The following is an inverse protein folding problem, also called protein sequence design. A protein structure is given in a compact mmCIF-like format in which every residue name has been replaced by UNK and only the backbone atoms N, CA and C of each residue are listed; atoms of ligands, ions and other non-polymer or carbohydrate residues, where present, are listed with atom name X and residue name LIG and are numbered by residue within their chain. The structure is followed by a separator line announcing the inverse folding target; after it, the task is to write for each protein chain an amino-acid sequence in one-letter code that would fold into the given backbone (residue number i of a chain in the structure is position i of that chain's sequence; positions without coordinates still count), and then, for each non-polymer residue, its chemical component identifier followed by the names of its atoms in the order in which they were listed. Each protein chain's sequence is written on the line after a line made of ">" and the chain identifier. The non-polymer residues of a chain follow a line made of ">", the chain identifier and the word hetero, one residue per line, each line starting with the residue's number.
data_IF_363553476498
#
_entry.id   IF_363553476498
#
_cell.length_a   1.000
_cell.length_b   1.000
_cell.length_c   1.000
_cell.angle_alpha   90.00
_cell.angle_beta   90.00
_cell.angle_gamma   90.00
#
_symmetry.space_group_name_H-M   'P 1'
#
loop_
_entity.id
_entity.type
_entity.pdbx_description
1 polymer ?
#
# COMPACT_ATOMS: atom_id res chain seq x y z
N UNK A 1 25.88 -14.95 39.64
CA UNK A 1 25.39 -16.05 38.59
C UNK A 1 23.65 -15.63 37.86
N UNK A 2 23.42 -15.07 37.10
CA UNK A 2 22.02 -14.50 36.79
C UNK A 2 21.83 -14.55 35.08
N UNK A 3 21.86 -15.81 34.12
CA UNK A 3 21.67 -15.72 32.98
C UNK A 3 20.48 -14.81 32.38
N UNK A 4 21.22 -13.85 31.84
CA UNK A 4 19.93 -12.75 30.87
C UNK A 4 19.62 -13.93 29.66
N UNK A 5 18.03 -14.79 29.32
CA UNK A 5 17.63 -15.14 28.58
C UNK A 5 17.91 -14.61 27.53
N UNK A 6 18.65 -15.03 26.40
CA UNK A 6 18.85 -14.36 25.04
C UNK A 6 17.44 -14.06 24.40
N UNK A 7 16.71 -12.87 24.59
CA UNK A 7 15.41 -12.71 23.50
C UNK A 7 16.24 -12.85 22.23
N UNK A 8 15.39 -14.06 22.11
CA UNK A 8 16.12 -14.93 20.50
C UNK A 8 15.95 -13.54 19.17
N UNK A 9 16.52 -13.56 18.31
CA UNK A 9 16.56 -12.93 16.78
C UNK A 9 15.57 -12.42 16.59
N UNK A 10 15.23 -10.66 16.87
CA UNK A 10 14.14 -10.20 15.73
C UNK A 10 14.95 -10.28 14.25
N UNK A 11 14.27 -9.89 13.32
CA UNK A 11 14.98 -10.41 11.89
C UNK A 11 15.89 -8.73 11.76
N UNK A 12 17.12 -9.37 11.65
CA UNK A 12 17.75 -7.58 11.21
C UNK A 12 17.58 -6.85 10.14
N UNK A 13 16.97 -5.64 10.74
CA UNK A 13 16.63 -4.68 9.41
C UNK A 13 17.60 -5.06 8.33
N UNK A 14 19.28 -5.44 7.96
CA UNK A 14 19.28 -6.16 7.17
C UNK A 14 18.83 -7.05 6.61
N UNK A 15 17.99 -8.09 6.99
CA UNK A 15 17.25 -9.00 6.68
C UNK A 15 15.97 -8.28 5.15
N UNK A 16 15.61 -7.26 5.65
CA UNK A 16 14.87 -6.64 5.01
C UNK A 16 15.53 -6.14 3.63
N UNK A 17 16.97 -6.91 3.03
CA UNK A 17 17.29 -6.14 1.67
C UNK A 17 18.12 -7.36 1.19
N UNK A 18 17.86 -8.87 2.06
CA UNK A 18 18.18 -10.00 1.08
C UNK A 18 17.66 -9.82 -0.14
N UNK A 19 17.97 -9.84 -1.30
CA UNK A 19 17.46 -10.42 -2.91
C UNK A 19 17.09 -11.54 -2.69
N UNK A 20 15.44 -11.84 -3.14
CA UNK A 20 15.04 -13.25 -3.99
C UNK A 20 14.72 -13.72 -2.71
N UNK A 21 13.77 -13.12 -1.60
CA UNK A 21 13.43 -13.80 -0.63
C UNK A 21 12.33 -13.02 0.35
N UNK A 22 10.99 -13.55 0.34
CA UNK A 22 10.03 -13.01 1.42
C UNK A 22 10.47 -13.03 2.76
N UNK A 23 10.91 -11.42 3.74
CA UNK A 23 11.10 -11.15 4.06
C UNK A 23 10.32 -11.53 5.50
N UNK A 24 11.62 -12.01 6.68
CA UNK A 24 10.07 -11.73 7.91
C UNK A 24 8.85 -10.96 8.17
N UNK A 25 8.13 -10.80 8.42
CA UNK A 25 6.99 -10.01 8.77
C UNK A 25 8.15 -9.34 10.83
N UNK A 26 7.94 -7.43 11.11
CA UNK A 26 8.40 -7.61 12.00
C UNK A 26 7.34 -8.29 13.27
N UNK A 27 6.00 -8.65 13.11
CA UNK A 27 5.84 -9.87 13.75
C UNK A 27 6.00 -11.17 14.05
N UNK A 28 7.32 -11.32 13.46
CA UNK A 28 8.14 -12.70 13.72
C UNK A 28 9.03 -12.75 15.03
N UNK A 29 8.78 -13.75 15.54
CA UNK A 29 8.08 -14.68 15.84
C UNK A 29 7.43 -13.64 17.18
N UNK A 30 6.54 -14.00 18.21
CA UNK A 30 5.06 -14.40 17.75
C UNK A 30 3.73 -14.08 17.72
N UNK A 31 2.57 -15.45 17.15
CA UNK A 31 1.16 -15.59 17.77
C UNK A 31 1.08 -16.19 16.54
N UNK A 32 0.23 -17.33 16.62
CA UNK A 32 -0.29 -17.94 15.41
C UNK A 32 -1.64 -17.05 15.64
N UNK A 33 -2.53 -16.69 16.28
CA UNK A 33 -3.67 -15.77 16.73
C UNK A 33 -3.40 -14.78 17.62
N UNK A 34 -3.56 -14.01 17.63
CA UNK A 34 -4.27 -12.96 18.71
C UNK A 34 -5.65 -12.12 18.33
N UNK A 35 -6.38 -12.07 19.42
CA UNK A 35 -7.43 -11.18 19.34
C UNK A 35 -7.53 -9.69 18.92
N UNK A 36 -6.49 -9.27 19.64
CA UNK A 36 -6.29 -7.86 19.96
C UNK A 36 -4.85 -7.12 19.07
N UNK A 37 -4.50 -6.24 18.63
CA UNK A 37 -3.28 -6.24 18.29
C UNK A 37 -3.16 -4.11 18.11
N UNK A 38 -2.12 -3.63 18.64
CA UNK A 38 -1.64 -2.86 18.48
C UNK A 38 -3.20 -1.18 18.66
N UNK A 39 -2.82 -0.45 17.41
CA UNK A 39 -3.98 0.28 17.69
C UNK A 39 -5.68 -0.56 17.92
N UNK A 40 -5.86 -1.55 17.51
CA UNK A 40 -7.09 -2.25 17.63
C UNK A 40 -6.74 -3.03 19.33
N UNK A 41 -6.81 -2.13 20.17
CA UNK A 41 -7.13 -2.96 21.56
C UNK A 41 -8.51 -3.18 22.14
N UNK A 42 -8.82 -3.75 23.07
CA UNK A 42 -9.92 -4.02 24.10
C UNK A 42 -10.50 -2.23 24.57
N UNK A 43 -8.92 -2.09 25.08
CA UNK A 43 -9.32 -0.57 25.88
C UNK A 43 -9.92 0.58 24.65
N UNK A 44 -9.14 0.63 23.32
CA UNK A 44 -9.35 1.79 22.38
C UNK A 44 -10.55 1.22 21.98
N UNK A 45 -11.38 0.01 21.35
CA UNK A 45 -12.81 -0.67 21.68
C UNK A 45 -13.29 -0.16 22.65
N UNK A 46 -13.52 -0.11 24.13
CA UNK A 46 -14.28 0.24 24.73
C UNK A 46 -14.00 1.82 24.72
N UNK A 47 -13.50 2.60 24.77
CA UNK A 47 -13.13 4.00 24.57
C UNK A 47 -13.88 4.74 23.52
N UNK A 48 -13.84 3.73 22.20
CA UNK A 48 -13.81 4.56 20.72
C UNK A 48 -14.17 3.98 19.85
N UNK A 49 -14.35 2.91 19.89
CA UNK A 49 -14.68 1.42 18.75
C UNK A 49 -15.95 1.86 18.03
N UNK A 50 -16.07 1.35 16.87
CA UNK A 50 -17.36 1.16 15.97
C UNK A 50 -17.88 -0.19 16.88
N UNK A 51 -19.17 0.48 16.83
CA UNK A 51 -20.46 -0.74 17.64
C UNK A 51 -20.99 -1.43 16.72
N UNK A 52 -20.72 -1.72 15.10
CA UNK A 52 -21.31 -2.25 14.21
C UNK A 52 -20.05 -3.71 14.79
N UNK A 53 -19.07 -3.58 15.41
CA UNK A 53 -18.29 -4.59 15.47
C UNK A 53 -18.75 -5.26 17.06
N UNK A 54 -18.82 -6.50 17.23
CA UNK A 54 -18.56 -6.95 18.69
C UNK A 54 -16.95 -7.28 19.25
N UNK A 55 -16.74 -6.97 20.50
CA UNK A 55 -15.21 -7.49 20.77
C UNK A 55 -14.83 -8.62 20.31
N UNK A 56 -15.32 -9.92 19.65
CA UNK A 56 -14.73 -10.71 19.10
C UNK A 56 -14.96 -11.16 17.37
N UNK A 57 -15.41 -9.89 16.45
CA UNK A 57 -15.51 -9.62 15.22
C UNK A 57 -14.32 -9.51 14.55
N UNK A 58 -13.05 -9.52 14.89
CA UNK A 58 -11.70 -9.28 14.80
C UNK A 58 -10.74 -10.49 15.33
N UNK A 59 -10.01 -11.22 14.12
CA UNK A 59 -8.95 -11.97 15.09
C UNK A 59 -8.06 -11.91 13.52
N UNK A 60 -7.01 -12.16 14.32
CA UNK A 60 -5.72 -11.79 13.45
C UNK A 60 -4.54 -13.28 13.56
N UNK A 61 -4.90 -14.14 13.12
CA UNK A 61 -4.36 -15.25 12.05
C UNK A 61 -2.53 -14.89 11.56
N UNK A 62 -1.98 -15.44 12.26
CA UNK A 62 -0.41 -15.16 11.03
C UNK A 62 0.29 -16.77 10.72
N UNK A 63 0.37 -16.62 9.75
CA UNK A 63 1.59 -17.43 9.19
C UNK A 63 3.02 -17.70 9.60
N UNK A 64 3.38 -18.70 8.81
CA UNK A 64 4.77 -18.53 9.89
C UNK A 64 6.04 -17.64 9.72
N UNK A 65 5.73 -16.88 8.64
CA UNK A 65 6.62 -15.53 8.06
C UNK A 65 5.74 -14.45 8.59
N UNK A 66 5.15 -14.63 9.65
CA UNK A 66 4.47 -13.61 10.53
C UNK A 66 3.60 -12.53 9.76
N UNK A 67 2.92 -12.65 8.76
CA UNK A 67 2.67 -11.71 7.85
C UNK A 67 0.28 -12.43 8.01
N UNK A 68 -0.20 -11.64 8.32
CA UNK A 68 -1.41 -11.94 8.41
C UNK A 68 -2.41 -12.43 6.98
N UNK A 69 -2.91 -13.55 7.54
CA UNK A 69 -3.23 -14.41 6.86
C UNK A 69 -2.89 -16.10 6.54
N UNK A 70 -3.17 -16.76 5.37
CA UNK A 70 -2.73 -18.14 5.59
C UNK A 70 -1.06 -18.30 4.80
N UNK A 71 -0.37 -19.81 4.74
CA UNK A 71 0.56 -20.16 4.53
C UNK A 71 0.84 -19.07 2.83
N UNK A 72 2.00 -19.02 2.48
CA UNK A 72 2.82 -18.53 1.07
C UNK A 72 2.61 -19.47 0.24
N UNK A 73 1.89 -20.74 0.07
CA UNK A 73 1.65 -21.72 -0.72
C UNK A 73 0.80 -21.70 -1.81
N UNK A 74 1.42 -22.22 -2.87
CA UNK A 74 0.52 -22.65 -4.15
C UNK A 74 0.96 -23.58 -4.69
N UNK A 75 -0.38 -24.09 -5.33
CA UNK A 75 -0.51 -25.69 -5.99
C UNK A 75 -0.23 -25.02 -7.44
N UNK A 76 0.08 -25.85 -7.90
CA UNK A 76 0.01 -25.80 -9.48
C UNK A 76 -1.38 -25.56 -10.66
N UNK A 77 -1.30 -24.56 -10.79
CA UNK A 77 -2.73 -23.99 -11.07
C UNK A 77 -3.83 -22.83 -10.81
N UNK A 78 -3.00 -22.58 -9.50
CA UNK A 78 -3.20 -21.71 -8.33
C UNK A 78 -3.08 -20.56 -9.24
N UNK A 79 -3.45 -18.84 -9.40
CA UNK A 79 -3.54 -17.94 -9.47
C UNK A 79 -2.70 -17.05 -8.16
N UNK A 80 -2.03 -16.33 -8.31
CA UNK A 80 -1.31 -15.83 -6.83
C UNK A 80 -1.16 -13.83 -6.99
N UNK A 81 -1.79 -13.61 -6.14
CA UNK A 81 -2.01 -12.03 -6.11
C UNK A 81 -1.37 -11.29 -4.86
N UNK A 82 -0.45 -10.82 -5.06
CA UNK A 82 0.91 -10.19 -3.61
C UNK A 82 -0.34 -8.52 -4.04
N UNK A 83 -0.38 -8.08 -2.89
CA UNK A 83 -0.82 -7.01 -2.20
C UNK A 83 0.21 -6.31 -0.80
N UNK A 84 0.52 -5.13 -1.00
CA UNK A 84 1.35 -4.31 -0.49
C UNK A 84 1.03 -2.91 -0.16
N UNK A 85 1.42 -2.75 0.99
CA UNK A 85 0.69 -1.51 1.46
C UNK A 85 0.72 -1.14 3.11
N UNK A 86 -0.01 -0.33 3.71
CA UNK A 86 0.31 -0.34 5.06
C UNK A 86 -0.89 -0.85 6.00
N UNK A 87 -1.21 -0.28 7.48
CA UNK A 87 -2.09 -0.78 8.40
C UNK A 87 -3.33 -1.05 7.33
N UNK A 88 -3.93 -0.53 6.11
CA UNK A 88 -5.36 -0.80 5.63
C UNK A 88 -5.12 -2.13 4.90
N UNK A 89 -4.16 -2.21 4.14
CA UNK A 89 -3.83 -3.15 3.47
C UNK A 89 -3.55 -4.83 4.55
N UNK A 90 -3.06 -4.32 5.54
CA UNK A 90 -3.01 -5.38 6.78
C UNK A 90 -3.69 -5.52 7.66
N UNK A 91 -5.02 -4.73 7.50
CA UNK A 91 -6.69 -4.79 8.26
C UNK A 91 -6.59 -4.39 9.14
N UNK A 92 -5.98 -3.86 9.64
CA UNK A 92 -6.39 -3.22 11.39
C UNK A 92 -7.45 -2.99 11.59
N UNK A 93 -7.71 -3.83 12.81
CA UNK A 93 -9.30 -3.60 12.77
C UNK A 93 -10.62 -3.74 12.39
N UNK A 94 -10.21 -5.02 11.62
CA UNK A 94 -11.04 -5.47 10.26
C UNK A 94 -10.79 -7.02 9.90
N UNK A 95 -12.35 -7.54 10.14
CA UNK A 95 -12.51 -8.80 9.61
C UNK A 95 -11.47 -9.42 8.71
N UNK A 96 -10.92 -10.77 8.63
CA UNK A 96 -9.86 -11.25 7.45
C UNK A 96 -10.49 -11.00 5.85
N UNK A 97 -11.92 -12.14 5.72
CA UNK A 97 -12.91 -11.98 5.24
C UNK A 97 -13.39 -10.68 4.54
N UNK A 98 -13.11 -9.90 4.97
CA UNK A 98 -13.75 -8.47 4.53
C UNK A 98 -12.69 -7.42 4.39
N UNK A 99 -10.96 -7.89 4.22
CA UNK A 99 -10.40 -6.86 3.68
C UNK A 99 -10.64 -6.94 2.23
N UNK A 100 -10.55 -5.75 1.81
CA UNK A 100 -10.10 -5.39 0.48
C UNK A 100 -9.30 -6.44 -0.36
N UNK A 101 -8.37 -6.67 0.25
CA UNK A 101 -7.09 -7.76 -0.29
C UNK A 101 -8.11 -9.51 -0.12
N UNK A 102 -8.54 -9.72 0.37
CA UNK A 102 -9.47 -10.75 0.67
C UNK A 102 -10.67 -10.46 -0.55
N UNK A 103 -11.77 -9.52 -0.61
CA UNK A 103 -12.85 -9.26 -1.50
C UNK A 103 -12.18 -9.18 -2.78
N UNK A 104 -10.61 -8.23 -3.37
CA UNK A 104 -9.85 -8.77 -4.18
C UNK A 104 -9.97 -10.55 -5.14
N UNK A 105 -9.37 -11.08 -3.96
CA UNK A 105 -8.96 -12.63 -4.11
C UNK A 105 -9.97 -13.24 -4.23
N UNK A 106 -11.17 -12.94 -4.06
CA UNK A 106 -12.33 -13.60 -3.65
C UNK A 106 -13.27 -13.18 -5.30
N UNK A 107 -13.21 -12.58 -6.03
CA UNK A 107 -14.21 -12.12 -6.47
C UNK A 107 -12.88 -12.27 -8.48
N UNK A 108 -11.45 -12.18 -7.94
CA UNK A 108 -10.67 -12.96 -8.92
C UNK A 108 -11.13 -14.90 -9.32
N UNK A 109 -11.10 -14.94 -8.04
CA UNK A 109 -11.35 -16.62 -7.81
C UNK A 109 -12.34 -16.96 -8.73
N UNK A 110 -13.98 -16.08 -8.77
CA UNK A 110 -15.07 -16.10 -8.93
C UNK A 110 -15.09 -15.70 -10.52
N UNK A 111 -13.84 -14.87 -10.67
CA UNK A 111 -14.23 -14.67 -12.39
C UNK A 111 -13.15 -15.23 -13.11
N UNK A 112 -12.54 -16.43 -12.32
CA UNK A 112 -11.67 -16.94 -13.03
C UNK A 112 -11.76 -18.14 -13.23
N UNK A 113 -12.96 -18.75 -12.10
CA UNK A 113 -13.10 -20.15 -12.04
C UNK A 113 -11.73 -21.15 -11.35
N UNK A 114 -10.76 -20.30 -10.50
CA UNK A 114 -9.61 -21.01 -10.32
C UNK A 114 -9.56 -20.51 -8.79
N UNK A 115 -8.84 -21.38 -8.20
CA UNK A 115 -8.08 -20.50 -6.80
C UNK A 115 -7.08 -19.76 -6.53
N UNK A 116 -7.40 -18.23 -6.06
CA UNK A 116 -6.13 -17.12 -6.16
C UNK A 116 -6.26 -17.56 -4.54
N UNK A 117 -4.48 -17.45 -4.73
CA UNK A 117 -3.73 -17.16 -3.40
C UNK A 117 -3.65 -16.12 -2.99
N UNK A 118 -3.72 -15.41 -1.52
CA UNK A 118 -3.58 -13.80 -1.41
C UNK A 118 -2.32 -13.91 -0.97
N UNK A 119 -1.42 -13.54 -1.07
CA UNK A 119 -0.10 -13.13 -0.47
C UNK A 119 0.38 -11.67 0.13
N UNK A 120 -0.72 -11.62 1.11
CA UNK A 120 -0.71 -10.14 1.64
C UNK A 120 0.27 -9.77 2.90
N UNK A 121 1.61 -8.53 1.93
CA UNK A 121 2.31 -8.59 2.63
C UNK A 121 2.37 -6.73 3.10
N UNK A 122 1.25 -6.27 3.54
CA UNK A 122 0.94 -4.80 4.12
C UNK A 122 1.28 -4.80 5.79
N UNK A 123 2.27 -4.04 6.15
CA UNK A 123 2.13 -3.82 7.23
C UNK A 123 2.37 -1.96 8.29
N UNK A 124 1.74 -2.35 9.08
CA UNK A 124 1.15 -1.02 9.99
C UNK A 124 2.63 0.02 9.74
N UNK A 125 1.96 1.20 9.72
CA UNK A 125 2.89 2.71 9.26
C UNK A 125 3.97 3.00 7.99
N UNK A 126 4.12 1.84 7.53
CA UNK A 126 4.91 1.75 6.19
C UNK A 126 4.75 3.21 5.21
N UNK A 127 6.05 3.19 5.17
CA UNK A 127 6.06 4.83 3.85
C UNK A 127 6.23 3.65 2.19
N UNK A 128 6.65 4.27 1.19
CA UNK A 128 6.28 3.89 -0.13
C UNK A 128 8.02 3.28 -0.57
N UNK A 129 8.62 3.56 0.35
CA UNK A 129 10.17 3.02 0.57
C UNK A 129 10.01 1.23 1.13
N UNK A 130 9.06 0.97 1.95
CA UNK A 130 8.73 -0.39 2.20
C UNK A 130 7.79 -1.15 1.03
N UNK A 131 6.92 -0.89 0.39
CA UNK A 131 6.29 -0.97 -0.82
C UNK A 131 7.69 -1.67 -1.35
N UNK A 132 8.32 -0.21 -2.25
CA UNK A 132 9.41 -0.51 -2.76
C UNK A 132 10.47 -1.97 -3.05
N UNK A 133 10.55 -2.06 -1.27
CA UNK A 133 11.42 -3.30 -0.95
C UNK A 133 10.99 -4.50 -0.72
N UNK A 134 9.40 -4.27 -0.42
CA UNK A 134 9.12 -5.69 -0.72
C UNK A 134 9.01 -6.36 -1.70
N UNK A 135 8.32 -5.23 -2.91
CA UNK A 135 8.22 -5.74 -4.33
C UNK A 135 9.79 -6.33 -4.92
N UNK A 136 10.86 -5.50 -4.61
CA UNK A 136 11.85 -6.29 -4.74
C UNK A 136 12.62 -7.31 -4.43
N UNK A 137 12.06 -7.78 -3.05
CA UNK A 137 12.77 -8.93 -2.63
C UNK A 137 11.89 -10.30 -3.36
N UNK A 138 10.31 -9.95 -2.98
CA UNK A 138 9.41 -11.40 -2.59
C UNK A 138 9.06 -11.61 -4.29
N UNK A 139 9.00 -10.40 -5.42
CA UNK A 139 8.67 -11.18 -6.32
C UNK A 139 8.76 -12.42 -7.21
N UNK A 140 10.24 -12.36 -7.22
CA UNK A 140 10.81 -13.37 -7.80
C UNK A 140 10.86 -14.85 -7.20
N UNK A 141 10.55 -15.06 -5.55
CA UNK A 141 10.64 -15.82 -4.47
C UNK A 141 8.88 -15.97 -4.83
N UNK A 142 8.09 -15.14 -4.65
CA UNK A 142 6.31 -15.49 -4.75
C UNK A 142 5.84 -16.09 -6.17
N UNK A 143 6.67 -15.21 -7.12
CA UNK A 143 6.15 -15.31 -8.27
C UNK A 143 4.40 -15.05 -8.98
N UNK A 144 3.73 -14.00 -8.15
CA UNK A 144 2.70 -13.57 -8.78
C UNK A 144 2.29 -13.36 -10.10
N UNK A 145 1.43 -13.67 -10.24
CA UNK A 145 0.52 -13.26 -11.46
C UNK A 145 -0.12 -12.08 -11.48
N UNK A 146 -0.21 -11.12 -10.11
CA UNK A 146 -0.55 -9.68 -10.29
C UNK A 146 -0.26 -9.16 -9.21
N UNK A 147 0.29 -7.90 -8.57
CA UNK A 147 0.61 -6.80 -7.84
C UNK A 147 -0.34 -5.45 -7.47
N UNK A 148 -0.96 -6.10 -6.57
CA UNK A 148 -2.07 -4.67 -5.94
C UNK A 148 -1.55 -3.68 -4.98
N UNK A 149 -1.03 -2.67 -5.10
CA UNK A 149 -0.84 -1.90 -4.27
C UNK A 149 -1.89 -0.62 -3.84
N UNK A 150 -2.00 -0.68 -2.19
CA UNK A 150 -2.44 0.42 -2.25
C UNK A 150 -1.18 1.59 -1.15
N UNK A 151 -0.75 2.34 -2.22
CA UNK A 151 0.30 3.45 -2.02
C UNK A 151 -0.17 3.96 -0.61
N UNK A 152 1.04 3.61 0.71
CA UNK A 152 0.85 4.60 2.11
C UNK A 152 1.02 5.84 1.82
N UNK A 153 0.78 6.83 2.90
CA UNK A 153 0.99 8.61 2.55
C UNK A 153 2.20 9.02 2.28
N UNK A 154 2.07 9.79 0.71
CA UNK A 154 3.66 10.29 0.57
C UNK A 154 4.60 11.01 1.55
N UNK A 155 4.26 10.97 2.73
CA UNK A 155 4.60 11.78 3.57
C UNK A 155 5.28 10.79 4.39
N UNK A 156 5.12 9.48 4.67
CA UNK A 156 6.05 8.57 4.95
C UNK A 156 6.93 7.72 4.10
N UNK A 157 7.94 7.44 5.08
CA UNK A 157 9.00 7.05 5.27
C UNK A 157 9.77 6.07 6.28
N UNK A 158 10.69 5.24 5.85
CA UNK A 158 11.14 4.17 7.10
C UNK A 158 12.98 4.93 7.24
N UNK A 159 13.20 4.63 8.61
CA UNK A 159 14.31 5.05 8.45
C UNK A 159 15.12 4.34 9.78
N UNK A 160 16.35 4.17 9.05
CA UNK A 160 17.12 3.44 9.83
C UNK A 160 18.71 3.90 10.79
N UNK A 161 18.56 3.69 11.97
CA UNK A 161 18.75 4.83 13.09
C UNK A 161 20.56 3.56 13.04
N UNK A 162 20.14 2.10 13.41
CA UNK A 162 20.90 1.24 12.87
C UNK A 162 20.63 0.24 11.64
N UNK A 163 21.76 -0.34 11.45
CA UNK A 163 21.45 -1.40 10.21
C UNK A 163 20.41 -2.25 11.09
N UNK A 164 19.86 -2.76 12.43
CA UNK A 164 19.51 -3.33 12.94
C UNK A 164 18.23 -2.69 13.65
N UNK A 165 17.37 -1.70 13.44
CA UNK A 165 16.37 -0.50 13.88
C UNK A 165 15.96 -0.41 12.61
N UNK A 166 14.63 -0.64 12.50
CA UNK A 166 13.94 0.37 11.92
C UNK A 166 12.59 1.01 12.03
N UNK A 167 12.71 2.15 11.73
CA UNK A 167 11.39 2.91 12.57
C UNK A 167 10.83 3.44 10.92
N UNK A 168 9.76 3.63 11.35
CA UNK A 168 8.13 3.96 10.25
C UNK A 168 8.27 5.51 10.92
N UNK A 169 8.44 6.31 9.96
CA UNK A 169 8.04 7.65 9.93
C UNK A 169 6.74 8.24 9.73
N UNK A 170 5.87 8.69 10.96
CA UNK A 170 4.40 9.59 10.67
C UNK A 170 4.50 10.93 10.71
N UNK A 171 4.73 11.94 9.64
CA UNK A 171 4.97 12.97 9.76
C UNK A 171 3.38 13.70 10.53
N UNK A 172 2.20 13.46 10.63
CA UNK A 172 1.09 13.55 11.70
C UNK A 172 0.93 13.04 12.97
N UNK A 173 1.89 12.02 12.97
CA UNK A 173 2.04 11.46 14.43
C UNK A 173 3.32 11.67 15.57
N UNK A 174 2.94 12.65 16.43
CA UNK A 174 4.38 12.55 17.39
C UNK A 174 4.15 11.65 18.04
N UNK A 175 5.50 10.73 18.21
CA UNK A 175 5.38 9.06 19.24
C UNK A 175 6.20 10.13 20.11
N UNK A 176 5.22 8.92 21.58
CA UNK A 176 6.04 9.54 22.89
C UNK A 176 7.33 8.61 23.34
N UNK A 177 8.13 8.17 22.18
CA UNK A 177 9.28 8.01 22.22
C UNK A 177 10.25 8.20 20.95
N UNK A 178 11.80 8.38 20.70
CA UNK A 178 12.30 8.71 19.86
C UNK A 178 12.21 10.02 19.19
N UNK A 179 11.47 10.78 19.74
CA UNK A 179 11.42 12.41 19.79
C UNK A 179 11.85 13.22 19.02
N UNK A 180 13.48 13.30 19.84
CA UNK A 180 14.27 13.77 19.25
C UNK A 180 14.61 13.41 17.48
N UNK A 181 14.96 11.94 17.27
CA UNK A 181 15.15 11.49 15.92
C UNK A 181 13.50 12.01 15.05
N UNK A 182 12.39 12.00 15.46
CA UNK A 182 11.37 12.84 15.14
C UNK A 182 11.34 14.00 14.80
N UNK A 183 11.85 14.76 14.95
CA UNK A 183 12.33 16.35 15.70
C UNK A 183 13.33 16.50 14.37
N UNK A 184 14.52 15.61 14.38
CA UNK A 184 15.23 15.50 13.36
C UNK A 184 14.73 15.68 11.98
N UNK A 185 14.31 14.34 11.95
CA UNK A 185 12.84 13.72 10.55
C UNK A 185 12.02 15.27 10.17
N UNK A 186 11.20 15.88 10.99
CA UNK A 186 10.88 17.15 10.74
C UNK A 186 11.46 18.33 10.12
N UNK A 187 12.56 18.30 10.56
CA UNK A 187 13.94 19.04 10.17
C UNK A 187 14.10 19.09 8.51
N UNK A 188 14.25 17.76 8.22
CA UNK A 188 15.19 17.77 7.08
C UNK A 188 14.09 16.69 6.08
N UNK A 189 12.78 16.22 6.18
CA UNK A 189 11.87 15.95 5.30
C UNK A 189 10.76 17.25 5.26
N UNK A 190 11.24 17.36 4.13
CA UNK A 190 9.99 18.82 3.55
C UNK A 190 8.96 17.82 2.81
N UNK A 191 7.74 18.64 2.77
CA UNK A 191 6.49 17.77 1.84
C UNK A 191 7.11 17.58 0.63
N UNK A 192 7.90 18.21 -0.50
CA UNK A 192 8.76 18.01 -1.54
C UNK A 192 9.75 16.30 -1.08
N UNK A 193 10.42 16.73 -0.34
CA UNK A 193 11.56 15.47 -0.18
C UNK A 193 10.69 14.45 -0.54
N UNK A 194 9.47 14.36 0.78
CA UNK A 194 8.79 13.00 0.70
C UNK A 194 7.82 12.43 -0.07
N UNK A 195 6.90 13.46 -1.08
CA UNK A 195 6.40 13.35 -2.33
C UNK A 195 7.44 12.79 -3.44
N UNK A 196 9.02 13.42 -3.67
CA UNK A 196 9.78 12.64 -4.83
C UNK A 196 10.32 11.50 -4.13
N UNK A 197 10.42 11.27 -2.60
CA UNK A 197 10.42 10.02 -2.53
C UNK A 197 9.53 8.97 -2.70
N UNK A 198 8.33 9.24 -2.73
CA UNK A 198 6.90 8.48 -3.41
C UNK A 198 7.17 8.29 -4.65
N UNK A 199 7.17 9.52 -5.79
CA UNK A 199 7.64 9.18 -6.90
C UNK A 199 8.87 8.40 -7.28
N UNK A 200 10.11 8.48 -6.28
CA UNK A 200 10.77 7.44 -6.81
C UNK A 200 10.99 6.01 -6.62
N UNK A 201 9.86 5.45 -5.77
CA UNK A 201 10.12 4.32 -4.70
C UNK A 201 8.67 3.80 -6.00
N UNK A 202 7.58 4.52 -6.20
CA UNK A 202 6.75 4.12 -7.15
C UNK A 202 7.67 3.83 -8.53
N UNK A 203 8.36 4.92 -9.36
CA UNK A 203 8.79 4.44 -10.37
C UNK A 203 9.97 3.30 -10.32
N UNK A 204 10.17 3.04 -9.15
CA UNK A 204 11.14 1.91 -9.02
C UNK A 204 10.66 0.17 -9.18
N UNK A 205 9.64 0.34 -8.59
CA UNK A 205 8.29 -0.39 -8.67
C UNK A 205 7.83 -0.93 -9.96
N UNK A 206 6.98 0.38 -10.81
CA UNK A 206 6.90 -0.14 -11.73
C UNK A 206 7.38 -0.29 -12.92
N UNK A 207 9.20 -0.25 -12.97
CA UNK A 207 10.27 -0.40 -13.89
C UNK A 207 10.55 -2.03 -13.51
N UNK A 208 10.22 -2.64 -12.30
CA UNK A 208 10.44 -3.86 -11.77
C UNK A 208 9.70 -4.71 -12.82
N UNK A 209 8.06 -4.26 -12.44
CA UNK A 209 6.99 -4.92 -12.56
C UNK A 209 6.89 -5.29 -14.27
N UNK A 210 7.49 -4.14 -14.54
CA UNK A 210 7.40 -4.43 -16.19
C UNK A 210 8.65 -4.98 -16.52
N UNK A 211 9.30 -5.12 -16.35
CA UNK A 211 10.77 -6.08 -16.14
C UNK A 211 10.20 -7.27 -16.10
N UNK A 212 10.12 -7.76 -15.31
CA UNK A 212 9.23 -9.34 -15.21
C UNK A 212 7.74 -9.34 -15.62
N UNK A 213 7.11 -8.51 -16.64
CA UNK A 213 6.00 -8.72 -17.38
C UNK A 213 5.01 -9.07 -16.00
N UNK A 214 4.79 -8.74 -15.12
CA UNK A 214 3.58 -8.64 -14.24
C UNK A 214 2.83 -7.22 -14.15
N UNK A 215 1.72 -7.80 -14.14
CA UNK A 215 0.35 -6.94 -14.03
C UNK A 215 0.16 -6.20 -12.45
N UNK A 216 0.24 -4.56 -12.79
CA UNK A 216 0.61 -4.05 -11.77
C UNK A 216 -0.76 -2.87 -11.44
N UNK A 217 -1.79 -2.78 -10.47
CA UNK A 217 -2.72 -2.50 -9.98
C UNK A 217 -2.45 -1.30 -8.78
N UNK A 218 -2.60 -0.15 -8.45
CA UNK A 218 -3.15 1.01 -7.69
C UNK A 218 -3.59 1.78 -7.39
N UNK A 219 -3.76 1.99 -5.88
CA UNK A 219 -4.37 3.14 -5.62
C UNK A 219 -3.46 4.11 -4.21
N UNK A 220 -3.91 5.11 -3.95
CA UNK A 220 -3.32 5.74 -2.95
C UNK A 220 -3.99 6.07 -1.53
N UNK A 221 -3.61 6.02 -0.40
CA UNK A 221 -4.16 5.87 0.79
C UNK A 221 -4.38 7.59 0.96
N UNK A 222 -3.57 8.82 0.58
CA UNK A 222 -3.49 9.33 0.26
C UNK A 222 -4.35 10.10 -0.91
N UNK A 223 -5.43 11.08 -0.86
CA UNK A 223 -5.70 11.96 -1.95
C UNK A 223 -4.53 12.93 -2.50
N UNK A 224 -4.16 12.65 -3.81
CA UNK A 224 -3.08 13.59 -4.54
C UNK A 224 -3.89 13.54 -5.87
N UNK A 225 -3.46 15.01 -6.27
CA UNK A 225 -4.53 15.39 -7.19
C UNK A 225 -4.03 14.43 -8.04
N UNK A 226 -5.16 14.18 -9.30
CA UNK A 226 -4.98 12.79 -10.67
C UNK A 226 -3.34 13.76 -11.63
N UNK A 227 -3.67 15.26 -11.53
CA UNK A 227 -3.60 15.66 -12.65
C UNK A 227 -1.60 15.43 -12.08
N UNK A 228 -1.46 15.79 -11.02
CA UNK A 228 0.10 15.78 -10.22
C UNK A 228 0.67 14.47 -10.39
N UNK A 229 -0.54 13.52 -10.19
CA UNK A 229 -0.13 11.86 -10.31
C UNK A 229 0.28 11.73 -11.98
N UNK A 230 -0.58 12.12 -12.78
CA UNK A 230 -0.81 11.52 -13.98
C UNK A 230 1.14 12.45 -14.83
N UNK A 231 1.44 13.59 -14.15
CA UNK A 231 2.87 14.28 -14.27
C UNK A 231 3.92 13.48 -14.19
N UNK A 232 3.63 12.73 -12.69
CA UNK A 232 5.08 12.05 -12.20
C UNK A 232 5.20 10.87 -12.41
N UNK A 233 3.97 9.89 -12.28
CA UNK A 233 3.83 8.21 -12.18
C UNK A 233 3.43 7.84 -13.33
N UNK A 234 2.06 8.67 -13.66
CA UNK A 234 1.23 8.21 -15.36
C UNK A 234 0.20 7.67 -14.46
N UNK A 235 -0.90 6.87 -15.32
CA UNK A 235 -2.03 6.81 -14.43
C UNK A 235 -2.39 4.95 -14.93
N UNK A 236 -1.25 4.41 -15.56
CA UNK A 236 -1.52 3.17 -15.93
C UNK A 236 -1.99 2.24 -14.82
N UNK A 237 -2.87 1.35 -14.67
CA UNK A 237 -2.95 0.25 -13.75
C UNK A 237 -3.59 1.65 -12.31
N UNK A 238 -4.01 2.72 -12.66
CA UNK A 238 -4.44 3.41 -11.39
C UNK A 238 -5.98 3.50 -11.38
N UNK A 239 -6.64 2.82 -10.06
CA UNK A 239 -7.85 2.83 -9.58
C UNK A 239 -8.22 3.75 -8.49
N UNK A 240 -7.86 4.59 -8.21
CA UNK A 240 -8.22 6.19 -7.43
C UNK A 240 -8.05 6.20 -6.24
N UNK A 241 -7.95 7.08 -5.18
CA UNK A 241 -7.71 7.30 -4.52
C UNK A 241 -8.80 6.34 -2.95
N UNK A 242 -7.93 5.95 -1.87
CA UNK A 242 -8.75 5.57 -0.52
C UNK A 242 -9.45 6.55 0.02
N UNK A 243 -11.40 6.47 0.03
CA UNK A 243 -12.04 6.90 -0.02
C UNK A 243 -12.67 6.55 1.33
N UNK A 244 -12.56 6.72 2.82
CA UNK A 244 -12.92 6.31 3.87
C UNK A 244 -14.32 6.55 4.01
N UNK A 245 -15.49 5.69 4.32
CA UNK A 245 -16.72 6.03 4.18
C UNK A 245 -17.31 5.48 6.09
N UNK A 246 -16.73 4.65 6.44
CA UNK A 246 -17.04 3.84 7.56
C UNK A 246 -15.81 3.65 8.34
N UNK A 247 -15.76 3.27 9.53
CA UNK A 247 -14.76 3.22 10.39
C UNK A 247 -14.42 1.95 11.23
N UNK A 248 -13.05 0.76 10.98
CA UNK A 248 -13.41 0.03 11.20
C UNK A 248 -13.78 -0.30 13.12
N UNK A 249 -13.13 -1.65 13.66
CA UNK A 249 -13.64 -2.19 14.67
C UNK A 249 -12.89 -1.19 15.88
N UNK A 250 -11.29 -0.69 15.77
CA UNK A 250 -10.87 0.37 16.20
C UNK A 250 -10.81 1.94 16.48
N UNK A 251 -12.19 2.09 16.00
CA UNK A 251 -12.89 3.70 15.77
C UNK A 251 -11.70 4.31 14.75
N UNK A 252 -10.71 4.09 14.02
CA UNK A 252 -9.89 4.95 13.71
C UNK A 252 -9.68 4.42 11.82
N UNK A 253 -9.56 2.77 11.82
CA UNK A 253 -9.07 2.56 10.56
C UNK A 253 -10.12 2.67 9.55
N UNK A 254 -10.37 2.29 7.97
CA UNK A 254 -11.20 2.16 7.21
C UNK A 254 -12.07 1.18 7.44
N UNK A 255 -13.44 0.82 7.78
CA UNK A 255 -14.62 0.10 8.05
C UNK A 255 -14.78 -1.04 6.69
N UNK A 256 -15.90 -1.96 7.02
CA UNK A 256 -16.09 -2.76 5.78
C UNK A 256 -16.63 -2.30 4.26
N UNK A 257 -17.29 -1.56 4.23
CA UNK A 257 -17.82 -0.43 3.37
C UNK A 257 -16.58 0.47 2.68
N UNK A 258 -15.46 0.93 2.60
CA UNK A 258 -14.71 1.56 2.63
C UNK A 258 -13.80 0.65 1.69
N UNK A 259 -13.27 -0.78 2.58
CA UNK A 259 -13.06 -1.93 2.20
C UNK A 259 -13.63 -2.58 0.96
N UNK A 260 -14.60 -2.65 0.72
CA UNK A 260 -15.51 -2.65 -0.57
C UNK A 260 -15.41 -1.99 -1.61
N UNK A 261 -15.84 -1.05 -1.54
CA UNK A 261 -15.52 -0.02 -2.51
C UNK A 261 -13.83 -0.27 -2.92
N UNK A 262 -13.12 0.14 -2.20
CA UNK A 262 -11.68 -0.20 -3.11
C UNK A 262 -11.55 -1.41 -3.68
N UNK A 263 -12.08 -2.40 -2.97
CA UNK A 263 -12.01 -4.01 -3.61
C UNK A 263 -12.68 -3.83 -4.96
N UNK A 264 -13.90 -3.13 -5.14
CA UNK A 264 -14.30 -2.93 -6.16
C UNK A 264 -13.40 -2.18 -7.42
N UNK A 265 -13.20 -1.33 -6.84
CA UNK A 265 -12.10 -0.37 -7.85
C UNK A 265 -11.01 -1.51 -8.53
N UNK A 266 -10.40 -1.93 -7.52
CA UNK A 266 -9.50 -2.86 -7.93
C UNK A 266 -10.08 -3.78 -8.74
N UNK A 267 -10.86 -4.59 -8.63
CA UNK A 267 -11.42 -5.37 -9.54
C UNK A 267 -11.81 -5.43 -10.82
N UNK A 268 -12.52 -3.87 -10.89
CA UNK A 268 -12.84 -3.20 -11.92
C UNK A 268 -11.26 -2.66 -12.79
N UNK A 269 -10.23 -2.49 -12.38
CA UNK A 269 -9.45 -1.45 -13.03
C UNK A 269 -8.29 -3.28 -13.33
N UNK A 270 -8.44 -4.50 -12.79
CA UNK A 270 -7.78 -5.83 -13.71
C UNK A 270 -8.51 -6.30 -14.40
N UNK A 271 -10.11 -6.41 -14.50
CA UNK A 271 -11.07 -6.95 -15.59
C UNK A 271 -10.86 -5.98 -16.63
N UNK A 272 -10.37 -4.87 -16.99
CA UNK A 272 -10.16 -4.09 -17.94
C UNK A 272 -9.20 -4.05 -18.76
N UNK A 273 -8.24 -4.79 -18.27
CA UNK A 273 -6.79 -4.62 -18.55
C UNK A 273 -6.41 -5.90 -18.91
N UNK A 274 -7.22 -6.78 -19.41
CA UNK A 274 -6.99 -8.29 -20.03
C UNK A 274 -6.94 -9.09 -18.67
N UNK A 275 -6.52 -9.09 -17.30
CA UNK A 275 -6.88 -10.23 -16.25
C UNK A 275 -8.27 -10.70 -16.41
N UNK A 276 -8.88 -10.68 -17.74
CA UNK A 276 -10.45 -11.06 -18.14
C UNK A 276 -10.46 -12.57 -18.28
N UNK A 277 -11.85 -13.19 -18.84
CA UNK A 277 -11.55 -14.93 -19.00
C UNK A 277 -10.81 -15.05 -20.23
N UNK A 278 -10.47 -16.45 -20.28
CA UNK A 278 -8.58 -16.16 -20.99
C UNK A 278 -9.03 -16.94 -21.96
N UNK A 279 -8.77 -15.92 -23.37
CA UNK A 279 -8.78 -16.36 -24.56
C UNK A 279 -7.68 -16.97 -24.84
N UNK A 280 -8.15 -18.31 -25.41
CA UNK A 280 -6.91 -19.38 -25.84
C UNK A 280 -6.08 -18.42 -26.52
N UNK A 281 -4.74 -18.59 -26.13
CA UNK A 281 -3.45 -17.73 -27.11
C UNK A 281 -2.19 -17.95 -26.55
N UNK A 282 -1.68 -19.15 -26.98
CA UNK A 282 -0.10 -19.41 -26.43
C UNK A 282 0.69 -18.12 -27.85
N UNK A 283 1.50 -17.37 -26.97
CA UNK A 283 2.18 -16.87 -27.93
C UNK A 283 3.72 -16.88 -27.03
N UNK A 284 5.31 -17.45 -26.90
CA UNK A 284 6.07 -16.66 -26.06
C UNK A 284 6.56 -15.58 -26.99
N UNK A 285 7.67 -14.82 -25.64
CA UNK A 285 8.19 -13.71 -25.85
C UNK A 285 9.09 -13.50 -27.18
N UNK A 286 8.48 -12.79 -28.00
CA UNK A 286 9.41 -12.12 -28.94
C UNK A 286 10.25 -10.85 -28.08
N UNK A 287 11.48 -11.67 -28.91
CA UNK A 287 12.99 -10.04 -27.89
C UNK A 287 12.57 -8.57 -28.35
N UNK A 288 12.15 -7.37 -27.96
CA UNK A 288 11.76 -6.65 -28.20
C UNK A 288 12.74 -5.41 -28.81
N UNK A 289 13.13 -5.04 -29.64
CA UNK A 289 13.57 -4.17 -30.44
C UNK A 289 13.85 -2.45 -30.06
N UNK A 290 14.69 -1.56 -29.01
CA UNK A 290 14.86 -0.61 -28.85
C UNK A 290 13.60 0.76 -29.58
N UNK A 291 12.99 1.56 -28.88
CA UNK A 291 11.93 2.24 -29.70
C UNK A 291 12.75 3.40 -30.52
N UNK A 292 12.05 4.06 -31.78
CA UNK A 292 12.63 4.81 -32.73
C UNK A 292 11.72 6.16 -31.90
N UNK A 293 12.34 7.46 -31.69
CA UNK A 293 11.44 8.60 -31.83
C UNK A 293 10.16 8.86 -32.51
N UNK A 294 9.08 9.37 -31.58
CA UNK A 294 7.77 9.68 -32.31
C UNK A 294 8.06 10.95 -32.56
N UNK A 295 8.07 11.86 -33.40
CA UNK A 295 7.73 13.17 -33.97
C UNK A 295 5.99 13.89 -32.85
N UNK A 296 6.66 15.27 -33.02
CA UNK A 296 5.47 16.01 -31.96
C UNK A 296 4.18 16.65 -32.51
N UNK A 297 3.29 15.99 -32.59
CA UNK A 297 1.57 16.88 -32.75
C UNK A 297 1.22 17.52 -31.93
N UNK A 298 0.45 19.05 -32.38
CA UNK A 298 0.23 20.06 -32.00
C UNK A 298 -0.86 19.85 -30.74
N UNK A 299 -0.95 21.11 -29.96
CA UNK A 299 -1.70 21.41 -28.71
C UNK A 299 -3.15 21.80 -29.67
N UNK A 300 -4.51 21.30 -29.76
CA UNK A 300 -5.48 21.99 -29.44
C UNK A 300 -5.99 22.65 -27.56
N UNK A 301 -6.86 23.89 -27.99
CA UNK A 301 -7.03 24.36 -27.09
C UNK A 301 -8.46 24.27 -26.76
N UNK A 302 -8.67 24.69 -25.38
CA UNK A 302 -9.48 24.13 -24.32
C UNK A 302 -10.93 25.11 -24.86
N UNK A 303 -12.45 24.49 -24.47
CA UNK A 303 -13.39 25.48 -24.24
C UNK A 303 -13.63 25.68 -22.54
N UNK A 304 -14.62 26.92 -22.42
CA UNK A 304 -14.62 27.37 -20.74
C UNK A 304 -15.54 26.24 -20.18
N UNK A 305 -15.38 26.72 -18.69
CA UNK A 305 -16.26 26.30 -17.38
C UNK A 305 -17.60 26.55 -17.12
N UNK A 306 -18.92 26.12 -16.90
CA UNK A 306 -19.99 26.30 -16.26
C UNK A 306 -19.59 26.26 -14.53
N UNK A 307 -19.44 26.99 -13.86
CA UNK A 307 -20.18 26.57 -12.01
C UNK A 307 -20.77 26.12 -11.67
N UNK A 308 -21.26 25.77 -10.37
CA UNK A 308 -22.23 25.21 -9.28
C UNK A 308 -23.32 24.41 -9.93
N UNK A 309 -23.55 23.51 -8.43
CA UNK A 309 -24.43 23.88 -6.97
C UNK A 309 -24.01 22.49 -6.57
N UNK A 310 -24.58 23.00 -4.80
CA UNK A 310 -24.21 21.41 -4.49
C UNK A 310 -22.79 21.21 -3.13
N UNK A 311 -22.66 21.79 -2.04
CA UNK A 311 -22.12 21.25 -0.89
C UNK A 311 -22.65 21.23 -0.04
N UNK A 312 -22.61 19.65 0.29
CA UNK A 312 -22.84 20.17 2.09
C UNK A 312 -21.36 19.87 2.82
N UNK A 313 -20.60 20.54 3.47
CA UNK A 313 -20.30 20.06 5.18
C UNK A 313 -19.09 18.36 4.59
N UNK A 314 -18.20 18.67 3.88
CA UNK A 314 -17.32 17.49 4.42
C UNK A 314 -15.89 17.83 4.22
N UNK A 315 -15.05 18.55 4.99
CA UNK A 315 -13.95 19.25 4.67
C UNK A 315 -13.10 20.11 5.65
N UNK A 316 -13.07 19.69 7.22
CA UNK A 316 -11.65 20.90 7.64
C UNK A 316 -10.84 20.10 8.84
N UNK A 317 -10.09 19.39 8.09
CA UNK A 317 -8.74 19.12 8.49
C UNK A 317 -7.96 18.41 7.23
N UNK A 318 -8.32 18.06 6.51
CA UNK A 318 -7.44 17.22 5.03
C UNK A 318 -6.93 18.34 4.54
N UNK A 319 -7.80 19.04 3.70
CA UNK A 319 -8.03 20.05 2.52
C UNK A 319 -7.35 21.06 2.59
N UNK A 320 -7.41 21.89 3.69
CA UNK A 320 -6.48 23.19 4.55
C UNK A 320 -5.29 23.04 4.16
N UNK A 321 -3.91 21.56 4.09
CA UNK A 321 -3.16 21.43 4.02
C UNK A 321 -2.31 21.00 2.57
N UNK A 322 -3.49 20.43 2.00
CA UNK A 322 -3.06 20.13 0.71
C UNK A 322 -3.47 20.92 -0.74
N UNK A 323 -4.41 21.77 -0.01
CA UNK A 323 -4.74 23.31 -1.11
C UNK A 323 -3.27 24.39 -0.89
N UNK A 324 -2.41 23.71 0.46
CA UNK A 324 -1.06 24.80 0.35
C UNK A 324 -0.02 24.40 -0.26
N UNK A 325 -0.01 22.85 0.10
CA UNK A 325 0.85 22.03 -0.70
C UNK A 325 0.57 22.16 -2.48
N UNK A 326 -0.04 21.93 -2.91
CA UNK A 326 -0.22 22.06 -3.89
C UNK A 326 0.01 23.05 -4.73
N UNK A 327 -0.35 24.63 -4.28
CA UNK A 327 0.00 25.80 -4.30
C UNK A 327 1.63 25.95 -4.61
N UNK A 328 2.17 25.89 -3.38
CA UNK A 328 3.38 25.60 -3.59
C UNK A 328 4.21 24.94 -4.74
N UNK A 329 3.67 23.87 -5.12
CA UNK A 329 4.22 22.47 -6.31
C UNK A 329 3.90 23.72 -7.22
N UNK A 330 2.97 24.26 -7.46
CA UNK A 330 2.43 24.63 -9.18
C UNK A 330 3.30 26.19 -9.27
N UNK A 331 3.50 26.65 -8.19
CA UNK A 331 4.81 27.56 -8.48
C UNK A 331 5.92 27.89 -9.19
N UNK A 332 6.03 27.98 -10.65
CA UNK A 332 6.69 27.69 -11.40
C UNK A 332 8.30 28.62 -11.04
N UNK A 333 8.66 27.87 -9.84
CA UNK A 333 10.70 28.38 -9.41
C UNK A 333 11.19 27.12 -9.00
N UNK A 334 11.42 26.34 -10.04
CA UNK A 334 12.30 25.12 -9.59
C UNK A 334 14.51 25.78 -9.18
N UNK A 335 14.38 25.54 -8.49
CA UNK A 335 15.30 25.81 -7.84
C UNK A 335 16.61 27.33 -8.13
N UNK A 336 16.24 28.23 -7.83
CA UNK A 336 17.31 29.02 -7.62
C UNK A 336 17.76 29.22 -6.01
N UNK A 337 19.04 28.17 -5.99
CA UNK A 337 19.99 28.75 -4.61
C UNK A 337 21.38 29.19 -4.71
#
# INVERSE_FOLDING_TARGET
>A
MGQSAGRGFLPSATDFWQANRVPRSPQYPPVAFTQWLHGDSEENYLRRGNRAFSPDSVGYRFNSMGYRGPEFDRDAGDLAVVFVGDSNTFGLGMPYERLWTSLVTKSLADLHGRTVRQFNLGFGATGSDYVAMMVHQSIDALRPDAVCVLWPSTARISWFPTPRRQLFFLPDWRPDFNTEEHAAFLRLSTEAQTFFNFVRNFQLVRARLAECGIPYHWGVLEPVPTEVLQAYTGLDGYVGAWEPVDLARDGRHAGIDSHAEFAAAMVQGMASEGLGPAGTGSAAPQAVAPPRPRARLPVATAPPRVDALFRPARQMITSGRLGRRIRAMRRRDPFIY
#
